data_IF_052077678282
#
_entry.id   IF_052077678282
#
_cell.length_a   1.000
_cell.length_b   1.000
_cell.length_c   1.000
_cell.angle_alpha   90.00
_cell.angle_beta   90.00
_cell.angle_gamma   90.00
#
_symmetry.space_group_name_H-M   'P 1'
#
loop_
_entity.id
_entity.type
_entity.pdbx_description
1 polymer ?
#
# COMPACT_ATOMS: atom_id res chain seq x y z
N UNK A 1 -26.00 -11.13 2.11
CA UNK A 1 -24.82 -11.28 1.60
C UNK A 1 -24.25 -12.75 2.32
N UNK A 2 -23.45 -13.23 1.36
CA UNK A 2 -23.16 -14.84 1.95
C UNK A 2 -22.04 -14.44 2.63
N UNK A 3 -20.98 -14.97 3.90
CA UNK A 3 -19.88 -14.23 4.34
C UNK A 3 -19.17 -14.48 4.05
N UNK A 4 -18.82 -15.46 2.61
CA UNK A 4 -17.62 -15.38 1.83
C UNK A 4 -17.39 -13.79 1.02
N UNK A 5 -18.30 -13.17 0.24
CA UNK A 5 -18.63 -12.30 -0.01
C UNK A 5 -18.09 -10.84 0.73
N UNK A 6 -18.29 -11.10 2.13
CA UNK A 6 -17.44 -9.79 3.11
C UNK A 6 -16.24 -10.34 3.01
N UNK A 7 -15.83 -11.11 3.51
CA UNK A 7 -14.28 -11.69 3.29
C UNK A 7 -13.80 -11.40 2.23
N UNK A 8 -14.40 -11.68 0.72
CA UNK A 8 -13.76 -11.24 -0.56
C UNK A 8 -13.65 -9.55 -0.48
N UNK A 9 -14.30 -8.67 -0.17
CA UNK A 9 -14.18 -7.54 -0.16
C UNK A 9 -13.55 -6.93 0.71
N UNK A 10 -13.39 -7.58 2.17
CA UNK A 10 -12.29 -6.99 3.00
C UNK A 10 -10.94 -7.27 2.55
N UNK A 11 -10.55 -8.57 1.79
CA UNK A 11 -9.06 -8.98 1.05
C UNK A 11 -9.03 -7.99 0.22
N UNK A 12 -10.03 -7.56 -1.23
CA UNK A 12 -9.84 -6.52 -1.48
C UNK A 12 -9.17 -4.99 -1.30
N UNK A 13 -9.78 -4.73 -0.46
CA UNK A 13 -9.70 -3.31 0.41
C UNK A 13 -8.55 -3.43 1.27
N UNK A 14 -7.85 -4.77 2.11
CA UNK A 14 -6.68 -4.55 2.60
C UNK A 14 -5.19 -4.75 1.49
N UNK A 15 -5.85 -4.97 -0.14
CA UNK A 15 -4.95 -5.18 -1.38
C UNK A 15 -5.08 -3.11 -1.78
N UNK A 16 -5.92 -2.85 -2.05
CA UNK A 16 -6.22 -1.34 -2.41
C UNK A 16 -5.52 -0.56 -1.30
N UNK A 17 -6.02 -0.87 -0.17
CA UNK A 17 -5.73 0.20 0.98
C UNK A 17 -3.78 -0.09 0.74
N UNK A 18 -2.87 -0.99 1.08
CA UNK A 18 -2.10 -1.20 0.94
C UNK A 18 -1.35 -0.52 -0.25
N UNK A 19 -1.93 -0.36 -1.39
CA UNK A 19 -1.70 0.28 -3.11
C UNK A 19 -1.27 1.71 -2.94
N UNK A 20 -2.90 2.27 -2.31
CA UNK A 20 -3.11 3.37 -1.90
C UNK A 20 -1.88 4.00 -1.26
N UNK A 21 -1.90 3.65 -0.26
CA UNK A 21 -0.76 3.96 1.17
C UNK A 21 0.33 4.18 0.59
N UNK A 22 1.02 3.07 -0.26
CA UNK A 22 2.14 3.01 -0.66
C UNK A 22 2.16 4.52 -1.44
N UNK A 23 1.39 4.43 -2.62
CA UNK A 23 1.29 6.02 -3.73
C UNK A 23 1.44 7.16 -2.40
N UNK A 24 0.39 7.34 -1.73
CA UNK A 24 0.48 8.29 -1.28
C UNK A 24 2.05 8.79 -0.42
N UNK A 25 2.40 7.23 0.36
CA UNK A 25 3.89 7.67 1.20
C UNK A 25 4.56 8.16 0.52
N UNK A 26 4.97 7.33 -0.81
CA UNK A 26 6.11 7.27 -1.94
C UNK A 26 5.76 8.58 -2.56
N UNK A 27 4.59 9.19 -2.86
CA UNK A 27 4.87 10.82 -3.93
C UNK A 27 4.88 11.66 -2.15
N UNK A 28 4.54 11.51 -1.47
CA UNK A 28 5.18 12.58 -0.17
C UNK A 28 6.49 12.63 -0.12
N UNK A 29 7.14 11.05 0.33
CA UNK A 29 8.42 10.90 0.25
C UNK A 29 9.57 11.51 -1.01
N UNK A 30 8.65 11.23 -2.12
CA UNK A 30 9.90 12.36 -3.26
C UNK A 30 9.65 13.55 -3.55
N UNK A 31 8.47 14.20 -3.22
CA UNK A 31 7.77 15.13 -3.80
C UNK A 31 8.05 16.11 -2.24
N UNK A 32 7.97 15.69 -1.18
CA UNK A 32 8.38 17.02 0.12
C UNK A 32 9.26 16.61 0.61
N UNK A 33 9.86 15.39 1.26
CA UNK A 33 10.89 14.53 1.58
C UNK A 33 12.45 15.23 0.73
N UNK A 34 12.14 14.31 -0.35
CA UNK A 34 13.84 14.53 -1.36
C UNK A 34 13.33 15.95 -1.97
N UNK A 35 12.75 15.94 -2.62
CA UNK A 35 12.63 17.37 -3.58
C UNK A 35 12.09 18.80 -2.61
N UNK A 36 11.68 18.71 -1.98
CA UNK A 36 11.54 19.74 -1.00
C UNK A 36 12.73 20.04 0.35
N UNK A 37 12.87 19.23 0.85
CA UNK A 37 13.75 18.81 1.82
C UNK A 37 15.17 18.72 1.91
N UNK A 38 15.55 17.85 1.19
CA UNK A 38 16.65 17.67 0.42
C UNK A 38 17.19 18.33 -0.99
N UNK A 39 16.42 18.76 -1.50
CA UNK A 39 16.55 19.37 -2.95
C UNK A 39 17.56 18.47 -4.18
N UNK A 40 17.08 16.88 -3.60
CA UNK A 40 17.04 16.01 -4.79
C UNK A 40 16.26 15.46 -5.36
N UNK A 41 16.29 15.36 -6.93
CA UNK A 41 14.99 15.02 -6.95
C UNK A 41 15.24 13.23 -7.82
N UNK A 42 13.82 12.75 -6.79
CA UNK A 42 14.12 10.79 -6.57
C UNK A 42 13.14 10.72 -7.73
N UNK A 43 11.78 11.42 -7.54
CA UNK A 43 10.82 10.88 -8.43
C UNK A 43 11.46 10.02 -9.95
N UNK A 44 10.67 9.15 -10.30
CA UNK A 44 9.42 8.09 -9.22
C UNK A 44 10.49 7.16 -8.57
N UNK A 45 11.37 6.97 -8.38
CA UNK A 45 12.19 5.94 -7.15
C UNK A 45 11.49 5.50 -6.03
N UNK A 46 11.09 6.80 -5.37
CA UNK A 46 10.56 6.52 -3.65
C UNK A 46 9.77 6.39 -4.18
N UNK A 47 8.40 6.77 -5.10
CA UNK A 47 6.80 6.48 -5.20
C UNK A 47 7.37 4.75 -5.88
N UNK A 48 8.33 4.55 -6.44
CA UNK A 48 8.48 2.21 -6.63
C UNK A 48 8.30 1.91 -5.71
N UNK A 49 9.43 2.53 -4.93
CA UNK A 49 9.98 1.87 -3.84
C UNK A 49 8.55 1.38 -3.03
N UNK A 50 8.04 2.56 -2.61
CA UNK A 50 6.74 3.01 -1.63
C UNK A 50 5.60 1.97 -2.32
N UNK A 51 5.11 2.24 -3.68
CA UNK A 51 4.33 0.94 -4.54
C UNK A 51 4.21 -0.42 -4.17
N UNK A 52 6.00 -0.97 -4.37
CA UNK A 52 6.09 -2.25 -4.03
C UNK A 52 5.71 -2.48 -2.80
N UNK A 53 6.53 -1.49 -1.66
CA UNK A 53 6.03 -1.85 -0.04
C UNK A 53 4.29 -2.33 0.10
N UNK A 54 4.08 -1.32 -0.24
CA UNK A 54 2.18 -0.56 -0.38
C UNK A 54 2.02 -2.32 -0.80
N UNK A 55 2.30 -2.83 -1.96
CA UNK A 55 1.50 -4.06 -2.64
C UNK A 55 1.96 -4.90 -1.80
N UNK A 56 3.00 -5.44 -1.55
CA UNK A 56 3.75 -6.42 0.01
C UNK A 56 2.70 -6.36 0.80
N UNK A 57 2.60 -5.15 1.59
CA UNK A 57 1.80 -4.29 3.12
C UNK A 57 0.33 -5.18 2.62
N UNK A 58 -0.46 -4.93 1.31
CA UNK A 58 -1.72 -5.09 1.91
C UNK A 58 -2.29 -6.68 1.16
N UNK A 59 -1.06 -7.66 0.71
CA UNK A 59 -0.83 -9.59 0.74
C UNK A 59 -0.98 -9.36 2.22
N UNK A 60 0.30 -9.19 2.62
CA UNK A 60 0.62 -9.52 3.95
C UNK A 60 -0.62 -9.43 4.75
N UNK A 61 -1.74 -7.92 4.82
CA UNK A 61 -2.73 -7.83 5.77
C UNK A 61 -3.57 -8.70 5.13
N UNK A 62 -3.96 -8.82 3.81
CA UNK A 62 -4.94 -9.83 3.21
C UNK A 62 -4.52 -11.58 3.83
N UNK A 63 -3.70 -11.90 3.74
CA UNK A 63 -2.66 -12.95 4.35
C UNK A 63 -3.15 -13.39 5.69
N UNK A 64 -2.97 -12.36 6.73
CA UNK A 64 -3.82 -12.40 8.48
C UNK A 64 -4.56 -12.63 8.32
N UNK A 65 -5.46 -11.78 7.14
CA UNK A 65 -6.71 -12.01 7.89
C UNK A 65 -7.29 -13.41 7.56
N UNK A 66 -7.27 -13.56 6.51
CA UNK A 66 -7.71 -15.17 5.84
C UNK A 66 -7.12 -16.49 7.29
N UNK A 67 -5.71 -16.00 7.95
CA UNK A 67 -5.27 -17.28 9.03
C UNK A 67 -6.09 -16.90 10.45
N UNK A 68 -6.66 -15.74 10.50
CA UNK A 68 -7.60 -15.54 11.43
C UNK A 68 -9.02 -15.77 11.49
N UNK A 69 -9.43 -16.50 10.42
CA UNK A 69 -10.91 -16.79 9.91
C UNK A 69 -11.00 -17.97 9.79
N UNK A 70 -9.62 -18.63 9.11
CA UNK A 70 -9.24 -20.46 9.61
C UNK A 70 -9.06 -20.95 10.73
#
# INVERSE_FOLDING_TARGET
>A
MKGRDFLALTLGFNLLGGILAGLIVGYGFDKWLMERLMGIKTFPFGLLFFFFIGIISGFLNAYRDLKRIQ
#
